data_IF_746296989212
#
_entry.id   IF_746296989212
#
_cell.length_a   1.000
_cell.length_b   1.000
_cell.length_c   1.000
_cell.angle_alpha   90.00
_cell.angle_beta   90.00
_cell.angle_gamma   90.00
#
_symmetry.space_group_name_H-M   'P 1'
#
loop_
_entity.id
_entity.type
_entity.pdbx_description
1 polymer ?
#
# COMPACT_ATOMS: atom_id res chain seq x y z
N UNK A 1 -29.29 73.15 55.76
CA UNK A 1 -30.33 72.00 54.97
C UNK A 1 -29.55 70.33 54.70
N UNK A 2 -29.97 69.42 55.43
CA UNK A 2 -28.94 69.48 56.45
C UNK A 2 -28.48 67.70 56.89
N UNK A 3 -27.43 67.70 57.65
CA UNK A 3 -27.48 66.72 59.05
C UNK A 3 -27.55 65.19 58.71
N UNK A 4 -26.99 63.94 59.46
CA UNK A 4 -26.31 64.42 60.74
C UNK A 4 -25.72 62.71 61.30
N UNK A 5 -24.76 62.84 62.25
CA UNK A 5 -24.33 61.59 62.74
C UNK A 5 -24.19 60.40 62.31
N UNK A 6 -22.86 59.72 62.71
CA UNK A 6 -22.38 58.74 63.34
C UNK A 6 -23.20 57.78 64.97
N UNK A 7 -22.62 57.27 65.30
CA UNK A 7 -21.08 56.37 65.59
C UNK A 7 -20.89 55.11 65.66
N UNK A 8 -19.52 54.35 66.42
CA UNK A 8 -18.81 53.54 66.18
C UNK A 8 -18.69 52.70 67.50
N UNK A 9 -18.29 51.30 66.89
CA UNK A 9 -18.16 50.18 67.69
C UNK A 9 -18.47 49.55 68.69
N UNK A 10 -18.49 48.02 68.96
CA UNK A 10 -17.12 47.21 69.03
C UNK A 10 -17.02 46.07 68.84
N UNK A 11 -15.35 45.32 69.14
CA UNK A 11 -14.94 44.28 69.30
C UNK A 11 -14.42 43.27 70.78
N UNK A 12 -13.59 42.38 70.86
CA UNK A 12 -14.44 41.26 70.14
C UNK A 12 -14.40 39.86 71.61
N UNK A 13 -15.04 38.64 71.79
CA UNK A 13 -15.15 37.77 72.23
C UNK A 13 -14.60 36.48 71.77
N UNK A 14 -13.20 35.92 72.73
CA UNK A 14 -12.43 34.40 72.41
C UNK A 14 -13.59 33.51 73.49
N UNK A 15 -13.42 32.24 73.28
CA UNK A 15 -13.26 31.30 74.21
C UNK A 15 -14.80 30.60 74.16
N UNK A 16 -15.23 28.90 73.87
CA UNK A 16 -14.05 28.06 74.64
C UNK A 16 -15.08 26.54 73.94
N UNK A 17 -13.88 25.55 73.61
CA UNK A 17 -14.16 24.45 73.90
C UNK A 17 -15.50 23.77 74.00
N UNK A 18 -15.92 23.23 73.82
CA UNK A 18 -17.20 22.17 74.10
C UNK A 18 -16.75 20.67 73.29
N UNK A 19 -15.94 20.32 74.06
CA UNK A 19 -16.00 18.76 73.70
C UNK A 19 -17.14 17.92 73.44
N UNK A 20 -16.70 16.50 72.79
CA UNK A 20 -17.76 15.82 72.02
C UNK A 20 -18.66 14.77 73.36
N UNK A 21 -20.02 14.33 73.07
CA UNK A 21 -19.68 13.31 72.83
C UNK A 21 -20.22 12.36 71.62
N UNK A 22 -19.59 10.58 71.61
CA UNK A 22 -19.43 10.36 70.03
C UNK A 22 -20.74 9.69 69.72
N UNK A 23 -20.69 8.87 68.09
CA UNK A 23 -21.42 7.58 67.99
C UNK A 23 -22.09 8.38 66.69
N UNK A 24 -21.75 8.47 65.70
CA UNK A 24 -22.63 7.46 64.52
C UNK A 24 -21.56 7.48 63.28
N UNK A 25 -20.31 6.56 63.55
CA UNK A 25 -18.77 6.07 62.97
C UNK A 25 -19.38 5.14 62.25
N UNK A 26 -20.74 4.72 62.11
CA UNK A 26 -20.40 3.42 61.55
C UNK A 26 -21.63 3.39 59.87
N UNK A 27 -21.84 4.51 59.75
CA UNK A 27 -22.85 4.75 58.48
C UNK A 27 -22.41 5.60 56.97
N UNK A 28 -21.56 6.41 57.13
CA UNK A 28 -20.59 6.91 56.57
C UNK A 28 -19.27 6.73 55.91
N UNK A 29 -18.95 6.07 56.57
CA UNK A 29 -17.90 4.79 56.21
C UNK A 29 -17.94 3.94 55.25
N UNK A 30 -18.78 3.75 54.35
CA UNK A 30 -19.25 2.78 53.42
C UNK A 30 -19.52 3.69 52.22
N UNK A 31 -20.00 4.59 52.19
CA UNK A 31 -20.53 5.61 50.72
C UNK A 31 -19.12 6.27 50.33
N UNK A 32 -18.03 6.75 51.10
CA UNK A 32 -16.87 7.36 50.05
C UNK A 32 -15.66 6.26 49.22
N UNK A 33 -15.95 4.72 49.51
CA UNK A 33 -14.88 4.09 48.64
C UNK A 33 -15.64 3.68 47.53
N UNK A 34 -16.97 3.99 47.45
CA UNK A 34 -18.02 3.81 46.20
C UNK A 34 -17.79 5.08 45.45
N UNK A 35 -17.46 6.22 45.94
CA UNK A 35 -17.77 7.41 45.07
C UNK A 35 -16.11 7.70 44.50
N UNK A 36 -14.84 6.99 44.87
CA UNK A 36 -13.86 6.82 44.47
C UNK A 36 -13.65 6.29 43.36
N UNK A 37 -14.76 4.84 42.79
CA UNK A 37 -14.71 4.31 41.83
C UNK A 37 -15.52 4.95 40.32
N UNK A 38 -16.10 6.24 40.65
CA UNK A 38 -16.59 7.33 39.37
C UNK A 38 -15.49 8.19 38.32
N UNK A 39 -14.49 7.77 39.14
CA UNK A 39 -12.99 8.71 38.77
C UNK A 39 -12.48 8.67 37.32
N UNK A 40 -13.15 6.81 36.55
CA UNK A 40 -12.68 6.74 35.24
C UNK A 40 -13.52 7.41 34.40
N UNK A 41 -12.83 8.86 34.25
CA UNK A 41 -13.55 9.29 33.09
C UNK A 41 -13.22 8.77 31.93
N UNK A 42 -13.97 9.02 30.93
CA UNK A 42 -13.81 8.69 29.18
C UNK A 42 -12.31 8.46 29.26
N UNK A 43 -11.38 7.88 28.69
CA UNK A 43 -9.78 7.78 28.41
C UNK A 43 -10.02 8.57 27.12
N UNK A 44 -9.25 9.41 27.11
CA UNK A 44 -9.20 9.83 25.71
C UNK A 44 -8.51 8.58 24.65
N UNK A 45 -9.79 8.27 23.58
CA UNK A 45 -9.78 7.57 22.52
C UNK A 45 -8.98 7.73 21.75
N UNK A 46 -7.99 8.09 21.23
CA UNK A 46 -7.65 8.54 19.83
C UNK A 46 -7.95 7.80 18.34
N UNK A 47 -8.31 6.71 18.94
CA UNK A 47 -8.94 5.57 17.62
C UNK A 47 -11.19 5.70 17.44
N UNK A 48 -11.60 6.51 18.52
CA UNK A 48 -12.47 7.08 18.50
C UNK A 48 -12.67 7.96 17.43
N UNK A 49 -12.71 7.87 15.92
CA UNK A 49 -12.87 8.33 15.10
C UNK A 49 -12.96 7.56 13.96
N UNK A 50 -13.73 7.70 13.12
CA UNK A 50 -13.57 7.22 11.35
C UNK A 50 -13.01 8.27 10.95
N UNK A 51 -11.74 7.93 10.99
CA UNK A 51 -10.83 9.36 9.81
C UNK A 51 -10.91 9.38 8.43
N UNK A 52 -11.81 7.92 8.26
CA UNK A 52 -11.87 8.11 7.03
C UNK A 52 -11.02 7.87 5.80
N UNK A 53 -10.85 7.73 4.69
CA UNK A 53 -9.42 7.75 3.86
C UNK A 53 -8.34 8.28 3.97
N UNK A 54 -8.12 9.43 5.11
CA UNK A 54 -7.58 10.24 5.18
C UNK A 54 -6.09 9.72 5.96
N UNK A 55 -6.52 8.62 7.36
CA UNK A 55 -5.59 8.22 8.11
C UNK A 55 -4.82 7.22 7.70
N UNK A 56 -5.46 6.33 7.02
CA UNK A 56 -5.09 5.51 5.65
C UNK A 56 -3.89 5.41 5.58
N UNK A 57 -4.19 7.15 4.43
CA UNK A 57 -2.84 7.27 3.56
C UNK A 57 -1.70 7.98 4.40
N UNK A 58 -1.93 8.37 5.95
CA UNK A 58 -0.96 8.84 6.59
C UNK A 58 -0.05 8.02 7.18
N UNK A 59 -0.52 6.50 7.38
CA UNK A 59 -0.23 5.45 8.07
C UNK A 59 0.37 4.21 7.58
N UNK A 60 0.70 4.32 5.79
CA UNK A 60 1.08 3.35 5.11
C UNK A 60 2.53 3.62 5.34
N UNK A 61 3.30 2.32 5.59
CA UNK A 61 4.50 2.46 5.41
C UNK A 61 4.65 3.17 4.15
N UNK A 62 6.01 3.16 3.64
CA UNK A 62 6.86 3.18 2.24
C UNK A 62 6.91 1.86 1.30
N UNK A 63 5.48 2.15 0.44
CA UNK A 63 5.41 1.34 -0.57
C UNK A 63 6.26 0.37 -0.75
N UNK A 64 7.86 0.69 -1.01
CA UNK A 64 8.73 0.17 -1.86
C UNK A 64 9.70 -0.41 -0.96
N UNK A 65 10.15 -1.42 -1.54
CA UNK A 65 11.63 -1.51 -1.01
C UNK A 65 12.96 -1.95 -1.92
N UNK A 66 13.83 -1.43 -1.92
CA UNK A 66 15.41 -0.94 -2.28
C UNK A 66 16.38 -1.99 -2.79
N UNK A 67 16.51 -2.69 -3.65
CA UNK A 67 17.22 -3.46 -4.41
C UNK A 67 18.50 -2.68 -4.48
N UNK A 68 19.58 -3.01 -3.56
CA UNK A 68 21.17 -2.46 -4.15
C UNK A 68 22.11 -3.96 -4.56
N UNK A 69 22.19 -3.96 -6.22
CA UNK A 69 23.17 -5.11 -7.01
C UNK A 69 24.53 -4.47 -6.82
N UNK A 70 25.75 -5.51 -6.33
CA UNK A 70 26.72 -5.78 -6.85
C UNK A 70 26.97 -4.79 -8.03
N UNK A 71 27.68 -3.21 -7.88
CA UNK A 71 28.03 -2.39 -8.62
C UNK A 71 29.02 -2.78 -9.75
N UNK A 72 28.84 -2.84 -10.47
CA UNK A 72 29.93 -3.62 -11.18
C UNK A 72 30.60 -2.45 -12.12
N UNK A 73 30.09 -0.93 -12.31
CA UNK A 73 30.71 0.00 -12.45
C UNK A 73 31.31 0.59 -11.81
N UNK A 74 31.55 0.76 -10.00
CA UNK A 74 31.89 1.33 -9.36
C UNK A 74 33.58 1.43 -9.22
N UNK A 75 34.52 0.95 -10.44
CA UNK A 75 35.74 0.98 -10.16
C UNK A 75 36.25 -0.31 -9.08
N UNK A 76 35.50 -0.92 -8.53
CA UNK A 76 35.60 -2.18 -7.49
C UNK A 76 35.63 -3.61 -8.42
N UNK A 77 36.95 -4.50 -7.71
CA UNK A 77 36.61 -6.13 -8.10
C UNK A 77 35.41 -6.51 -7.72
N UNK A 78 35.02 -7.58 -7.80
CA UNK A 78 33.64 -8.20 -8.37
C UNK A 78 33.46 -8.51 -6.64
N UNK A 79 34.29 -8.64 -5.81
CA UNK A 79 34.26 -9.04 -4.42
C UNK A 79 33.56 -8.22 -3.43
N UNK A 80 34.84 -6.89 -3.85
CA UNK A 80 34.77 -5.58 -3.01
C UNK A 80 32.97 -5.37 -3.43
N UNK A 81 32.67 -5.20 -4.75
CA UNK A 81 31.27 -4.49 -5.24
C UNK A 81 30.09 -5.68 -4.28
N UNK A 82 30.38 -6.54 -4.27
CA UNK A 82 29.28 -7.30 -3.07
C UNK A 82 29.62 -6.83 -1.75
N UNK A 83 30.81 -6.64 -1.67
CA UNK A 83 31.27 -6.59 0.05
C UNK A 83 30.11 -4.56 0.13
N UNK A 84 30.55 -3.99 -1.31
CA UNK A 84 30.14 -2.62 -0.64
C UNK A 84 28.62 -2.69 -1.17
N UNK A 85 28.09 -3.57 -2.12
CA UNK A 85 26.24 -3.54 -1.70
C UNK A 85 25.61 -3.95 -0.57
N UNK A 86 26.40 -4.29 0.26
CA UNK A 86 26.21 -4.82 1.77
C UNK A 86 26.24 -3.82 2.60
N UNK A 87 27.74 -3.17 2.55
CA UNK A 87 27.84 -2.29 3.53
C UNK A 87 26.95 -0.68 3.29
N UNK A 88 26.27 -0.57 2.20
CA UNK A 88 25.41 0.28 1.58
C UNK A 88 24.23 -0.05 2.37
N UNK A 89 23.68 -1.29 2.21
CA UNK A 89 22.70 -2.13 2.59
C UNK A 89 22.46 -1.90 4.44
N UNK A 90 23.70 -2.59 4.88
CA UNK A 90 23.88 -1.99 6.50
C UNK A 90 23.32 -0.46 6.81
N UNK A 91 24.15 0.01 6.40
CA UNK A 91 24.32 1.62 6.41
C UNK A 91 22.74 2.23 6.19
N UNK A 92 22.10 2.04 5.38
CA UNK A 92 20.26 2.73 4.51
C UNK A 92 19.72 1.71 5.76
N UNK A 93 19.89 -0.04 6.17
CA UNK A 93 18.78 -0.55 7.22
C UNK A 93 19.06 0.20 8.64
N UNK A 94 20.58 0.90 9.12
CA UNK A 94 20.47 1.82 10.35
C UNK A 94 19.32 3.21 9.99
N UNK A 95 19.56 3.39 8.65
CA UNK A 95 18.75 4.53 8.81
C UNK A 95 16.94 4.56 8.22
N UNK A 96 16.59 2.61 9.03
CA UNK A 96 15.29 2.72 8.51
C UNK A 96 14.97 2.56 7.28
N UNK A 97 15.42 2.60 6.40
CA UNK A 97 15.08 2.54 5.13
C UNK A 97 14.61 0.85 4.46
N UNK A 98 13.58 0.49 4.08
CA UNK A 98 14.05 -0.68 3.63
C UNK A 98 14.59 -1.34 2.28
N UNK A 99 15.37 -1.73 2.73
CA UNK A 99 16.78 -2.54 1.91
C UNK A 99 16.79 -3.81 1.83
N UNK A 100 17.56 -4.01 0.73
CA UNK A 100 18.33 -5.18 0.40
C UNK A 100 19.59 -5.57 -0.57
N UNK A 101 20.29 -6.62 -0.04
CA UNK A 101 21.48 -6.55 -0.97
C UNK A 101 21.30 -7.56 -1.95
N UNK A 102 21.30 -7.28 -3.38
CA UNK A 102 21.16 -7.95 -4.85
C UNK A 102 20.03 -7.75 -5.58
N UNK A 103 20.12 -8.63 -6.33
CA UNK A 103 19.07 -8.65 -7.41
C UNK A 103 17.50 -7.37 -7.41
N UNK A 104 17.64 -7.27 -7.97
CA UNK A 104 15.72 -6.34 -7.54
C UNK A 104 14.63 -7.52 -8.31
N UNK A 105 13.68 -7.36 -6.94
CA UNK A 105 12.69 -7.98 -7.82
C UNK A 105 11.61 -7.55 -8.30
N UNK A 106 10.51 -8.12 -9.08
CA UNK A 106 10.20 -6.96 -10.36
C UNK A 106 9.60 -5.70 -9.94
N UNK A 107 9.45 -5.51 -8.86
CA UNK A 107 8.74 -4.21 -8.29
C UNK A 107 9.62 -3.58 -6.95
N UNK A 108 10.86 -3.70 -7.05
CA UNK A 108 11.53 -3.06 -6.34
C UNK A 108 12.50 -1.94 -6.86
N UNK A 109 12.56 -0.79 -6.15
CA UNK A 109 13.49 0.07 -6.51
C UNK A 109 14.87 -0.02 -6.74
N UNK A 110 15.40 0.34 -7.54
CA UNK A 110 17.74 -0.21 -7.18
C UNK A 110 17.64 1.33 -7.24
N UNK A 111 18.79 0.49 -6.24
CA UNK A 111 19.86 1.87 -6.30
C UNK A 111 21.03 1.28 -7.09
N UNK A 112 21.53 2.05 -8.13
CA UNK A 112 22.45 2.03 -9.23
C UNK A 112 23.49 2.87 -8.49
N UNK A 113 25.11 2.29 -8.52
CA UNK A 113 25.85 2.86 -8.32
C UNK A 113 27.07 2.83 -9.04
N UNK A 114 27.68 3.73 -9.49
CA UNK A 114 28.75 3.90 -10.62
C UNK A 114 30.38 4.45 -9.70
N UNK A 115 30.99 4.88 -10.47
CA UNK A 115 32.14 5.45 -9.85
C UNK A 115 33.12 6.21 -11.26
N UNK A 116 33.21 7.42 -10.72
CA UNK A 116 33.77 8.29 -11.72
C UNK A 116 34.97 8.71 -11.23
N UNK A 117 36.14 8.78 -11.87
CA UNK A 117 37.87 8.76 -11.22
C UNK A 117 38.09 9.99 -11.83
N UNK A 118 38.61 11.28 -10.95
CA UNK A 118 39.41 12.34 -11.99
C UNK A 118 40.68 12.69 -10.84
N UNK A 119 40.92 13.96 -10.72
CA UNK A 119 42.22 14.04 -10.16
C UNK A 119 41.96 14.39 -9.02
N UNK A 120 40.48 14.71 -8.13
CA UNK A 120 40.69 14.55 -6.17
C UNK A 120 40.55 13.09 -6.27
N UNK A 121 40.12 11.94 -7.09
CA UNK A 121 39.99 10.66 -6.61
C UNK A 121 38.88 9.58 -7.23
N UNK A 122 37.95 8.59 -6.96
CA UNK A 122 37.29 8.28 -7.05
C UNK A 122 36.14 8.47 -6.53
N UNK A 123 34.72 8.98 -6.98
CA UNK A 123 33.59 9.42 -6.65
C UNK A 123 32.63 8.50 -7.23
N UNK A 124 32.03 7.93 -5.95
CA UNK A 124 30.64 6.66 -6.18
C UNK A 124 29.71 7.77 -7.12
N UNK A 125 28.84 7.65 -7.53
CA UNK A 125 27.74 8.12 -7.91
C UNK A 125 26.51 7.30 -7.81
N UNK A 126 25.68 7.75 -7.55
CA UNK A 126 24.48 6.75 -6.85
C UNK A 126 22.81 7.46 -7.99
N UNK A 127 21.93 6.54 -7.99
CA UNK A 127 20.73 6.83 -8.83
C UNK A 127 20.07 5.79 -8.43
N UNK A 128 18.77 6.60 -8.18
CA UNK A 128 17.75 5.64 -7.60
C UNK A 128 16.79 6.01 -8.57
N UNK A 129 16.59 4.28 -8.75
CA UNK A 129 15.76 4.50 -10.33
C UNK A 129 14.45 3.19 -10.00
N UNK A 130 12.87 3.56 -9.75
CA UNK A 130 11.76 3.04 -9.85
C UNK A 130 11.85 1.63 -10.53
N UNK A 131 10.61 0.81 -10.48
CA UNK A 131 10.74 -0.46 -10.77
C UNK A 131 10.12 -0.42 -12.26
N UNK A 132 9.84 1.10 -12.89
CA UNK A 132 9.54 0.95 -14.55
C UNK A 132 10.86 1.32 -15.04
N UNK A 133 12.22 1.17 -14.12
CA UNK A 133 13.22 1.96 -14.90
C UNK A 133 13.38 2.95 -15.18
N UNK A 134 12.44 3.87 -14.60
CA UNK A 134 13.04 5.25 -14.24
C UNK A 134 13.62 5.96 -13.41
N UNK A 135 15.03 7.17 -13.37
CA UNK A 135 15.80 7.31 -12.72
C UNK A 135 14.84 8.49 -11.70
N UNK A 136 14.58 8.46 -10.84
CA UNK A 136 13.88 8.96 -9.79
C UNK A 136 14.63 10.32 -9.33
N UNK A 137 16.50 10.14 -9.23
CA UNK A 137 17.22 10.98 -8.89
C UNK A 137 18.48 10.50 -9.02
N UNK A 138 19.43 11.24 -9.09
CA UNK A 138 20.62 10.84 -9.08
C UNK A 138 21.91 12.18 -8.37
N UNK A 139 22.55 11.24 -6.82
CA UNK A 139 23.73 12.27 -6.43
C UNK A 139 25.45 11.60 -6.58
N UNK A 140 26.24 12.10 -6.06
CA UNK A 140 27.00 11.88 -6.02
C UNK A 140 28.14 12.23 -4.54
N UNK A 141 28.64 11.04 -4.30
CA UNK A 141 29.05 11.22 -3.11
C UNK A 141 30.88 11.99 -3.15
N UNK A 142 31.25 11.87 -1.43
CA UNK A 142 32.38 13.16 -1.32
C UNK A 142 33.42 11.31 -2.37
N UNK A 143 34.75 12.36 -3.06
CA UNK A 143 35.74 11.90 -3.94
C UNK A 143 36.44 10.59 -2.82
N UNK A 144 37.02 10.04 -3.05
CA UNK A 144 38.17 8.90 -2.76
C UNK A 144 39.08 8.66 -2.93
N UNK A 145 40.55 8.64 -1.85
CA UNK A 145 41.74 8.59 -2.90
C UNK A 145 41.75 7.51 -3.28
N UNK A 146 42.14 7.49 -4.83
CA UNK A 146 42.21 6.27 -5.47
C UNK A 146 42.87 4.91 -4.67
N UNK A 147 43.91 4.71 -4.19
CA UNK A 147 44.63 4.16 -3.48
C UNK A 147 43.94 3.40 -2.39
N UNK A 148 42.88 4.06 -1.61
CA UNK A 148 41.85 3.50 -0.49
C UNK A 148 41.13 2.75 -1.41
N UNK A 149 40.18 3.46 -2.26
CA UNK A 149 38.86 3.01 -3.24
C UNK A 149 39.56 1.36 -3.78
N UNK A 150 40.74 1.58 -4.82
CA UNK A 150 41.46 0.36 -5.05
C UNK A 150 41.85 -1.03 -4.14
N UNK A 151 42.50 -0.48 -3.11
CA UNK A 151 42.83 -1.38 -2.12
C UNK A 151 41.01 -2.23 -1.64
N UNK A 152 39.89 -1.50 -1.49
CA UNK A 152 38.57 -2.24 -1.13
C UNK A 152 38.95 -2.43 0.35
N UNK A 153 39.43 -1.64 1.03
CA UNK A 153 39.33 -2.37 2.53
C UNK A 153 38.43 -2.59 3.21
N UNK A 154 37.72 -3.20 3.77
CA UNK A 154 36.36 -3.55 4.53
C UNK A 154 35.82 -1.91 4.94
N UNK A 155 36.76 -1.75 5.83
CA UNK A 155 36.47 -0.14 6.75
C UNK A 155 36.63 0.94 6.35
N UNK A 156 37.24 0.77 4.65
CA UNK A 156 36.92 1.89 3.69
C UNK A 156 35.55 1.86 2.94
N UNK A 157 35.09 0.69 2.96
CA UNK A 157 33.74 0.94 2.31
C UNK A 157 32.77 1.10 3.02
N UNK A 158 32.52 0.16 4.36
CA UNK A 158 31.51 0.80 5.16
C UNK A 158 31.58 2.04 5.46
N UNK A 159 32.87 2.32 5.91
CA UNK A 159 32.60 4.30 6.06
C UNK A 159 32.02 4.64 5.07
N UNK A 160 32.47 4.41 3.60
CA UNK A 160 31.88 5.59 2.67
C UNK A 160 30.69 4.90 2.22
N UNK A 161 29.87 4.10 2.73
CA UNK A 161 28.80 3.57 2.82
C UNK A 161 28.06 4.66 3.32
N UNK A 162 28.53 4.49 4.72
CA UNK A 162 27.72 4.96 6.04
C UNK A 162 27.24 6.28 5.91
N UNK A 163 29.08 7.07 4.96
CA UNK A 163 29.10 8.51 4.80
C UNK A 163 27.99 8.50 3.69
N UNK A 164 27.30 7.76 2.64
CA UNK A 164 26.57 8.42 1.85
C UNK A 164 24.76 7.82 2.16
N UNK A 165 25.27 7.05 2.94
CA UNK A 165 23.71 7.01 3.25
C UNK A 165 22.83 8.10 3.74
N UNK A 166 22.84 9.01 4.33
CA UNK A 166 22.43 10.23 4.51
C UNK A 166 21.56 10.34 2.65
N UNK A 167 22.62 11.06 2.05
CA UNK A 167 22.74 11.36 0.52
C UNK A 167 21.57 10.40 -0.07
N UNK A 168 21.88 9.21 0.05
CA UNK A 168 20.92 8.39 -0.71
C UNK A 168 19.73 8.41 -0.42
N UNK A 169 19.54 8.40 1.46
CA UNK A 169 18.17 8.89 2.07
C UNK A 169 18.03 10.03 1.26
N UNK A 170 18.44 11.26 1.61
CA UNK A 170 17.35 12.24 0.56
C UNK A 170 17.25 11.88 -0.81
N UNK A 171 17.89 11.31 -1.57
CA UNK A 171 17.36 10.63 -2.91
C UNK A 171 15.61 10.27 -2.69
N UNK A 172 15.88 9.19 -1.77
CA UNK A 172 15.10 8.17 -2.04
C UNK A 172 13.34 9.26 -1.56
N UNK A 173 13.52 10.19 -0.54
CA UNK A 173 12.67 11.01 0.27
C UNK A 173 12.26 11.79 -0.92
N UNK A 174 12.83 12.36 -2.11
CA UNK A 174 12.49 13.24 -2.90
C UNK A 174 11.91 12.50 -4.20
N UNK A 175 12.11 11.18 -4.57
CA UNK A 175 12.34 10.28 -5.30
C UNK A 175 10.40 10.10 -4.81
N UNK A 176 10.31 9.53 -3.98
CA UNK A 176 8.46 9.65 -3.18
C UNK A 176 7.74 10.79 -3.16
N UNK A 177 8.39 11.71 -3.30
CA UNK A 177 7.61 13.06 -2.87
C UNK A 177 7.45 13.40 -4.60
N UNK A 178 7.70 13.39 -5.17
CA UNK A 178 7.80 13.93 -6.97
C UNK A 178 7.01 12.47 -7.04
N UNK A 179 6.93 11.21 -6.71
CA UNK A 179 5.82 10.15 -6.63
C UNK A 179 4.52 10.74 -6.70
N UNK A 180 4.62 11.29 -5.34
CA UNK A 180 3.27 10.84 -4.52
C UNK A 180 2.66 12.66 -5.22
N UNK A 181 3.73 13.26 -5.70
CA UNK A 181 3.06 14.84 -6.44
C UNK A 181 2.69 14.43 -7.78
N UNK A 182 3.27 13.37 -8.48
CA UNK A 182 2.57 12.59 -9.85
C UNK A 182 1.34 11.70 -9.50
N UNK A 183 1.04 11.19 -8.31
CA UNK A 183 -0.06 10.29 -8.00
C UNK A 183 -1.17 11.60 -7.12
N UNK A 184 -0.93 12.57 -7.04
CA UNK A 184 -2.15 13.80 -6.21
C UNK A 184 -2.24 14.59 -7.66
N UNK A 185 -1.96 14.61 -8.66
CA UNK A 185 -2.49 14.72 -9.95
C UNK A 185 -3.55 13.57 -10.00
N UNK A 186 -5.49 14.22 -9.50
CA UNK A 186 -5.88 13.31 -9.99
C UNK A 186 -5.68 12.27 -10.98
N UNK A 187 -5.79 11.46 -10.90
CA UNK A 187 -5.70 10.58 -11.89
C UNK A 187 -6.52 10.69 -13.32
N UNK A 188 -7.98 11.45 -13.09
CA UNK A 188 -8.38 12.02 -14.25
C UNK A 188 -8.80 13.65 -13.52
N UNK A 189 -7.41 14.31 -13.74
CA UNK A 189 -7.45 15.69 -13.59
C UNK A 189 -7.21 16.16 -15.50
N UNK A 190 -8.20 16.30 -16.01
CA UNK A 190 -8.26 16.61 -17.90
C UNK A 190 -7.72 15.56 -19.31
N UNK A 191 -7.73 14.00 -18.53
CA UNK A 191 -7.06 13.37 -19.60
C UNK A 191 -7.32 11.46 -19.97
N UNK A 192 -8.70 11.77 -20.08
CA UNK A 192 -9.25 10.20 -20.87
C UNK A 192 -9.45 8.95 -19.60
N UNK A 193 -10.18 8.00 -20.28
CA UNK A 193 -10.43 7.41 -19.46
C UNK A 193 -9.53 6.30 -18.75
N UNK A 194 -8.69 5.58 -17.77
CA UNK A 194 -8.36 4.94 -16.80
C UNK A 194 -7.84 3.74 -17.69
N UNK A 195 -6.40 3.69 -17.70
CA UNK A 195 -5.48 2.45 -18.64
C UNK A 195 -4.98 1.39 -17.70
N UNK A 196 -5.61 0.04 -18.24
CA UNK A 196 -5.23 -1.19 -17.51
C UNK A 196 -4.30 -2.07 -18.36
N UNK A 197 -2.97 -2.34 -18.20
CA UNK A 197 -2.29 -3.36 -18.01
C UNK A 197 -2.69 -4.48 -18.41
N UNK A 198 -2.90 -5.18 -19.32
CA UNK A 198 -3.36 -6.97 -19.23
C UNK A 198 -2.33 -7.76 -19.86
N UNK A 199 -1.43 -8.51 -18.81
CA UNK A 199 -0.84 -9.69 -19.14
C UNK A 199 -1.00 -10.47 -19.99
N UNK A 200 -2.61 -11.18 -20.06
CA UNK A 200 -3.06 -12.26 -20.47
C UNK A 200 -3.59 -13.00 -19.39
N UNK A 201 -3.68 -14.05 -19.37
CA UNK A 201 -4.14 -15.29 -19.18
C UNK A 201 -3.55 -16.82 -18.96
N UNK A 202 -2.90 -17.46 -17.92
CA UNK A 202 -1.69 -18.39 -17.61
C UNK A 202 -2.97 -19.72 -16.99
N UNK A 203 -2.59 -20.81 -17.42
CA UNK A 203 -3.17 -22.28 -17.16
C UNK A 203 -4.29 -23.06 -17.78
N UNK A 204 -4.65 -22.29 -18.40
CA UNK A 204 -6.15 -22.96 -18.80
C UNK A 204 -5.69 -23.79 -19.87
N UNK A 205 -6.55 -25.17 -19.79
CA UNK A 205 -6.76 -25.95 -21.01
C UNK A 205 -7.41 -25.26 -22.45
N UNK A 206 -6.97 -26.51 -23.48
CA UNK A 206 -7.68 -25.85 -24.54
C UNK A 206 -7.36 -25.00 -25.15
N UNK A 207 -8.14 -23.86 -25.87
CA UNK A 207 -7.92 -22.47 -25.90
C UNK A 207 -8.31 -21.40 -24.64
N UNK A 208 -8.82 -21.81 -23.69
CA UNK A 208 -9.20 -20.75 -21.97
C UNK A 208 -8.10 -19.75 -22.02
N UNK A 209 -6.75 -19.86 -22.37
CA UNK A 209 -6.23 -18.50 -22.03
C UNK A 209 -6.46 -17.48 -23.32
N UNK A 210 -6.82 -17.88 -24.08
CA UNK A 210 -7.24 -16.84 -25.29
C UNK A 210 -8.86 -16.64 -25.01
N UNK A 211 -9.50 -17.37 -25.05
CA UNK A 211 -10.80 -17.46 -24.73
C UNK A 211 -11.42 -16.21 -23.05
N UNK A 212 -10.51 -16.48 -22.53
CA UNK A 212 -10.47 -15.74 -21.05
C UNK A 212 -9.89 -14.30 -21.29
N UNK A 213 -8.82 -14.28 -22.00
CA UNK A 213 -8.37 -13.04 -22.15
C UNK A 213 -8.99 -11.83 -23.06
N UNK A 214 -9.36 -12.54 -24.33
CA UNK A 214 -10.53 -11.76 -25.22
C UNK A 214 -11.80 -11.46 -24.31
N UNK A 215 -12.50 -12.11 -23.73
CA UNK A 215 -13.62 -11.49 -23.09
C UNK A 215 -13.30 -10.24 -22.25
N UNK A 216 -12.30 -10.98 -21.20
CA UNK A 216 -11.55 -9.64 -20.41
C UNK A 216 -11.67 -8.47 -20.68
N UNK A 217 -10.64 -8.28 -21.71
CA UNK A 217 -10.83 -7.15 -22.15
C UNK A 217 -11.98 -6.70 -23.50
N UNK A 218 -12.78 -6.96 -23.39
CA UNK A 218 -14.05 -6.77 -23.92
C UNK A 218 -14.94 -6.06 -22.63
N UNK A 219 -15.27 -6.84 -21.48
CA UNK A 219 -15.75 -6.05 -20.53
C UNK A 219 -15.40 -5.24 -19.78
N UNK A 220 -13.99 -4.76 -19.84
CA UNK A 220 -13.10 -4.00 -19.18
C UNK A 220 -13.25 -3.04 -19.93
N UNK A 221 -13.57 -2.78 -21.09
CA UNK A 221 -13.33 -1.58 -22.24
C UNK A 221 -14.93 -1.15 -21.90
N UNK A 222 -15.80 -2.16 -21.94
CA UNK A 222 -17.80 -1.87 -21.66
C UNK A 222 -17.43 -1.03 -20.32
N UNK A 223 -17.05 -0.90 -19.23
CA UNK A 223 -16.91 -0.36 -17.64
C UNK A 223 -15.79 0.99 -18.03
N UNK A 224 -15.59 1.42 -19.19
CA UNK A 224 -15.01 2.16 -19.49
C UNK A 224 -13.45 2.73 -19.08
N UNK A 225 -12.42 1.32 -19.10
CA UNK A 225 -11.28 1.05 -18.50
C UNK A 225 -10.90 0.88 -20.08
N UNK A 226 -9.72 1.52 -20.20
CA UNK A 226 -9.02 1.15 -21.92
C UNK A 226 -7.73 -0.09 -21.13
N UNK A 227 -7.89 -1.05 -21.90
CA UNK A 227 -7.22 -2.19 -21.46
C UNK A 227 -6.21 -2.15 -22.85
N UNK A 228 -4.77 -2.61 -22.15
CA UNK A 228 -3.17 -2.63 -22.79
C UNK A 228 -2.28 -3.67 -22.75
N UNK A 229 -1.49 -4.18 -23.92
CA UNK A 229 -0.92 -5.10 -23.64
C UNK A 229 0.86 -3.87 -23.04
N UNK A 230 1.05 -2.87 -23.47
CA UNK A 230 1.89 -2.33 -22.94
C UNK A 230 1.56 -1.51 -21.48
N UNK A 231 3.19 -1.06 -20.76
CA UNK A 231 3.05 -0.06 -19.32
C UNK A 231 2.32 0.71 -19.89
N UNK A 232 2.32 1.45 -21.16
CA UNK A 232 2.37 2.89 -20.96
C UNK A 232 1.40 4.23 -20.76
N UNK A 233 1.27 4.48 -19.92
CA UNK A 233 0.06 5.30 -19.21
C UNK A 233 -0.51 4.30 -18.41
N UNK A 234 -0.35 3.37 -18.05
CA UNK A 234 -1.24 2.00 -17.40
C UNK A 234 -1.32 2.61 -16.05
N UNK A 235 -1.89 2.47 -15.17
CA UNK A 235 -1.80 2.97 -13.40
C UNK A 235 -2.02 1.70 -12.63
N UNK A 236 -2.59 0.20 -13.64
CA UNK A 236 -3.08 -0.75 -12.75
C UNK A 236 -2.83 -1.68 -14.15
N UNK A 237 -2.14 -3.09 -13.14
CA UNK A 237 -2.04 -4.61 -13.83
C UNK A 237 -2.97 -5.19 -13.69
N UNK A 238 -3.43 -6.29 -14.76
CA UNK A 238 -4.17 -7.32 -14.00
C UNK A 238 -3.50 -8.72 -14.63
N UNK A 239 -3.47 -9.72 -13.75
CA UNK A 239 -3.14 -10.55 -14.94
C UNK A 239 -4.21 -12.14 -14.29
N UNK A 240 -4.37 -12.92 -15.14
CA UNK A 240 -5.26 -14.14 -14.86
C UNK A 240 -4.32 -15.32 -14.97
N UNK A 241 -4.74 -15.85 -13.46
CA UNK A 241 -3.69 -17.57 -13.50
C UNK A 241 -5.34 -18.65 -13.46
N UNK A 242 -5.07 -19.91 -14.18
CA UNK A 242 -5.95 -21.15 -14.00
C UNK A 242 -5.04 -22.31 -13.87
N UNK A 243 -5.64 -22.52 -12.29
CA UNK A 243 -5.36 -23.72 -11.61
C UNK A 243 -6.17 -24.74 -12.00
N UNK A 244 -5.96 -26.36 -12.08
CA UNK A 244 -6.66 -27.38 -12.23
C UNK A 244 -6.20 -28.64 -11.43
N UNK A 245 -6.91 -28.67 -10.50
CA UNK A 245 -6.69 -30.03 -9.04
C UNK A 245 -7.83 -31.21 -9.31
N UNK A 246 -7.12 -32.34 -9.19
CA UNK A 246 -7.74 -33.42 -8.79
C UNK A 246 -9.15 -33.36 -7.74
N UNK A 247 -10.55 -33.63 -7.65
CA UNK A 247 -11.59 -33.62 -7.17
C UNK A 247 -12.22 -35.40 -7.23
N UNK A 248 -12.70 -35.66 -5.76
CA UNK A 248 -13.19 -37.14 -5.98
C UNK A 248 -14.78 -37.04 -6.87
N UNK A 249 -14.92 -38.33 -7.61
CA UNK A 249 -16.15 -38.70 -7.90
C UNK A 249 -15.96 -38.51 -9.45
N UNK A 250 -14.68 -38.12 -10.34
CA UNK A 250 -14.36 -38.24 -11.53
C UNK A 250 -14.53 -36.50 -11.94
N UNK A 251 -14.10 -35.47 -10.79
CA UNK A 251 -14.41 -34.13 -10.98
C UNK A 251 -12.59 -33.33 -10.81
N UNK A 252 -12.61 -32.67 -11.65
CA UNK A 252 -11.72 -31.55 -11.07
C UNK A 252 -12.08 -30.21 -10.51
N UNK A 253 -11.22 -29.52 -9.46
CA UNK A 253 -11.58 -28.29 -8.92
C UNK A 253 -10.73 -26.96 -10.28
N UNK A 254 -11.38 -26.50 -10.38
CA UNK A 254 -10.59 -25.33 -11.11
C UNK A 254 -10.81 -24.23 -10.46
N UNK A 255 -9.96 -23.00 -10.65
CA UNK A 255 -9.62 -22.02 -9.54
C UNK A 255 -9.09 -20.60 -10.88
N UNK A 256 -10.12 -19.67 -10.87
CA UNK A 256 -9.66 -18.63 -11.83
C UNK A 256 -9.00 -17.63 -10.72
N UNK A 257 -8.09 -17.18 -10.91
CA UNK A 257 -7.41 -15.77 -9.88
C UNK A 257 -7.49 -14.71 -11.13
N UNK A 258 -7.74 -13.40 -10.53
CA UNK A 258 -7.40 -12.36 -11.25
C UNK A 258 -6.90 -11.35 -10.44
N UNK A 259 -5.87 -10.91 -10.34
CA UNK A 259 -4.99 -10.76 -9.65
C UNK A 259 -4.62 -8.65 -10.44
N UNK A 260 -5.26 -7.71 -9.49
CA UNK A 260 -5.33 -6.50 -9.86
C UNK A 260 -3.65 -5.81 -9.08
N UNK A 261 -2.80 -5.43 -9.81
CA UNK A 261 -1.75 -4.70 -8.97
C UNK A 261 -1.61 -3.03 -9.30
N UNK A 262 -1.60 -2.16 -8.47
CA UNK A 262 -1.43 -1.04 -9.15
C UNK A 262 -0.15 -0.79 -9.32
N UNK A 263 0.22 0.06 -10.75
CA UNK A 263 1.91 0.56 -10.75
C UNK A 263 3.07 0.47 -10.08
N UNK A 264 2.86 0.60 -8.94
CA UNK A 264 3.95 0.40 -8.17
C UNK A 264 4.20 -1.33 -7.83
N UNK A 265 3.33 -2.00 -8.15
CA UNK A 265 3.52 -3.29 -8.02
C UNK A 265 2.69 -3.89 -6.83
N UNK A 266 1.64 -2.85 -5.63
CA UNK A 266 1.44 -3.30 -4.67
C UNK A 266 0.04 -4.19 -5.21
N UNK A 267 0.05 -5.01 -5.11
CA UNK A 267 -1.93 -6.16 -4.70
C UNK A 267 -2.86 -5.23 -4.30
N UNK A 268 -3.25 -4.80 -4.77
CA UNK A 268 -4.96 -3.84 -4.81
C UNK A 268 -5.52 -4.80 -4.28
N UNK A 269 -5.77 -6.03 -4.65
CA UNK A 269 -6.90 -7.18 -4.46
C UNK A 269 -6.51 -8.10 -5.60
N UNK A 270 -7.76 -9.30 -5.37
CA UNK A 270 -8.24 -10.58 -6.66
C UNK A 270 -9.17 -10.56 -6.39
N UNK A 271 -10.20 -11.09 -7.50
CA UNK A 271 -11.33 -11.52 -7.54
C UNK A 271 -10.76 -13.39 -7.94
N UNK A 272 -11.79 -13.97 -6.80
CA UNK A 272 -11.10 -15.06 -6.78
C UNK A 272 -12.10 -15.95 -7.55
N UNK A 273 -12.55 -17.10 -8.15
CA UNK A 273 -13.80 -17.79 -8.88
C UNK A 273 -13.21 -19.44 -9.04
N UNK A 274 -14.01 -19.77 -7.82
CA UNK A 274 -13.62 -21.80 -7.24
C UNK A 274 -14.93 -22.76 -8.38
N UNK A 275 -14.75 -23.56 -8.89
CA UNK A 275 -15.82 -24.39 -9.20
C UNK A 275 -15.49 -25.82 -9.40
N UNK A 276 -16.45 -26.42 -9.13
CA UNK A 276 -16.16 -27.62 -9.39
C UNK A 276 -16.71 -28.65 -10.97
N UNK A 277 -15.74 -28.95 -12.16
CA UNK A 277 -16.31 -29.25 -12.99
C UNK A 277 -16.03 -31.12 -13.58
N UNK A 278 -16.57 -31.87 -14.51
CA UNK A 278 -16.31 -32.92 -14.77
C UNK A 278 -14.67 -33.01 -15.54
N UNK A 279 -14.34 -34.00 -14.86
CA UNK A 279 -12.66 -34.36 -15.72
C UNK A 279 -12.79 -34.36 -17.09
N UNK A 280 -11.58 -32.93 -17.93
CA UNK A 280 -11.71 -33.22 -19.20
C UNK A 280 -12.70 -32.13 -19.81
N UNK A 281 -13.59 -32.04 -19.25
CA UNK A 281 -14.87 -30.46 -19.79
C UNK A 281 -14.22 -29.65 -20.39
N UNK A 282 -12.64 -28.66 -19.62
CA UNK A 282 -12.58 -28.04 -20.20
C UNK A 282 -11.12 -28.01 -21.03
N UNK A 283 -10.91 -28.78 -21.59
CA UNK A 283 -9.89 -28.95 -22.47
C UNK A 283 -10.05 -28.64 -24.22
N UNK A 284 -11.28 -28.31 -24.23
CA UNK A 284 -12.18 -27.45 -25.85
C UNK A 284 -11.85 -26.24 -25.66
N UNK A 285 -13.06 -26.09 -26.00
CA UNK A 285 -13.49 -24.34 -26.65
C UNK A 285 -14.20 -23.80 -25.31
N UNK A 286 -13.61 -22.45 -24.71
CA UNK A 286 -13.93 -22.22 -23.72
C UNK A 286 -14.67 -20.73 -23.97
N UNK A 287 -15.13 -20.48 -24.79
CA UNK A 287 -16.11 -19.37 -25.48
C UNK A 287 -17.41 -19.07 -24.63
N UNK A 288 -18.12 -20.03 -24.43
CA UNK A 288 -18.94 -19.27 -23.23
C UNK A 288 -18.31 -19.73 -21.85
N UNK A 289 -17.60 -20.84 -20.98
CA UNK A 289 -17.32 -20.46 -20.31
C UNK A 289 -16.77 -19.44 -19.71
N UNK A 290 -16.04 -18.50 -20.78
CA UNK A 290 -15.03 -17.42 -20.76
C UNK A 290 -16.16 -16.38 -20.46
N UNK A 291 -17.34 -16.78 -21.03
CA UNK A 291 -18.35 -15.21 -21.02
C UNK A 291 -18.85 -15.15 -19.83
N UNK A 292 -19.42 -16.42 -18.92
CA UNK A 292 -19.75 -16.42 -17.62
C UNK A 292 -18.55 -15.75 -16.46
N UNK A 293 -17.35 -16.31 -16.60
CA UNK A 293 -16.04 -16.10 -15.88
C UNK A 293 -16.22 -14.66 -15.88
N UNK A 294 -15.66 -14.26 -17.14
CA UNK A 294 -14.88 -12.81 -17.08
C UNK A 294 -16.24 -11.74 -16.79
N UNK A 295 -17.62 -12.09 -17.39
CA UNK A 295 -18.30 -11.16 -16.87
C UNK A 295 -18.11 -11.00 -15.19
N UNK A 296 -18.51 -11.89 -14.19
CA UNK A 296 -18.30 -11.78 -13.08
C UNK A 296 -17.41 -10.93 -12.49
N UNK A 297 -16.03 -11.47 -12.86
CA UNK A 297 -14.84 -11.04 -12.57
C UNK A 297 -14.25 -10.06 -12.88
N UNK A 298 -14.93 -9.13 -14.13
CA UNK A 298 -14.66 -7.81 -14.74
C UNK A 298 -15.12 -6.98 -14.16
N UNK A 299 -16.33 -7.52 -13.29
CA UNK A 299 -17.13 -6.24 -12.09
C UNK A 299 -16.28 -5.95 -10.68
N UNK A 300 -16.05 -7.57 -10.53
CA UNK A 300 -15.07 -7.43 -8.95
C UNK A 300 -13.64 -6.36 -9.75
N UNK A 301 -12.89 -7.07 -10.58
CA UNK A 301 -11.69 -6.10 -11.04
C UNK A 301 -11.84 -4.08 -11.54
N UNK A 302 -12.92 -4.19 -11.48
CA UNK A 302 -13.43 -2.71 -11.73
C UNK A 302 -13.17 -2.27 -10.41
N UNK A 303 -14.80 -3.22 -9.68
CA UNK A 303 -14.41 -2.37 -8.33
C UNK A 303 -13.04 -2.63 -7.20
N UNK A 304 -12.30 -3.08 -7.26
CA UNK A 304 -10.68 -2.90 -6.99
C UNK A 304 -10.14 -1.57 -7.42
N UNK A 305 -10.37 -1.91 -8.61
CA UNK A 305 -9.73 -0.75 -9.42
C UNK A 305 -10.58 1.01 -8.71
N UNK A 306 -11.57 1.03 -8.69
CA UNK A 306 -12.45 1.88 -8.21
C UNK A 306 -11.88 2.55 -6.56
N UNK A 307 -11.91 1.24 -5.56
CA UNK A 307 -11.75 1.74 -4.66
C UNK A 307 -10.21 1.77 -4.05
N UNK A 308 -9.15 1.75 -5.67
CA UNK A 308 -8.49 2.31 -5.28
C UNK A 308 -8.47 4.02 -5.77
N UNK A 309 -8.92 4.41 -6.09
CA UNK A 309 -9.10 5.43 -6.62
C UNK A 309 -8.73 6.05 -8.43
N UNK A 310 -8.67 4.63 -8.79
CA UNK A 310 -8.71 4.77 -10.64
C UNK A 310 -9.55 5.19 -11.05
N UNK A 311 -10.62 4.91 -10.98
CA UNK A 311 -11.82 5.90 -11.29
C UNK A 311 -11.83 7.19 -10.57
N UNK A 312 -12.10 7.94 -11.11
CA UNK A 312 -12.26 9.31 -10.50
C UNK A 312 -13.53 9.56 -9.46
N UNK A 313 -13.62 10.26 -8.76
CA UNK A 313 -15.08 10.42 -7.20
C UNK A 313 -16.00 10.27 -8.14
N UNK A 314 -15.97 10.67 -9.12
CA UNK A 314 -17.58 10.82 -9.98
C UNK A 314 -17.95 9.89 -10.55
N UNK A 315 -17.11 8.75 -11.31
CA UNK A 315 -17.39 7.41 -11.95
C UNK A 315 -17.81 6.57 -10.47
N UNK A 316 -16.73 6.52 -9.35
CA UNK A 316 -17.24 6.02 -8.24
C UNK A 316 -18.85 6.18 -7.67
N UNK A 317 -19.67 7.10 -8.12
CA UNK A 317 -20.71 7.58 -7.57
C UNK A 317 -22.11 6.77 -8.45
N UNK A 318 -21.59 6.70 -9.87
CA UNK A 318 -22.87 6.17 -10.32
C UNK A 318 -23.55 4.89 -9.83
N UNK A 319 -24.94 5.28 -9.73
CA UNK A 319 -25.86 4.52 -9.05
C UNK A 319 -26.11 2.93 -9.82
N UNK A 320 -25.88 1.81 -9.61
CA UNK A 320 -26.08 0.90 -10.50
C UNK A 320 -27.11 0.93 -11.16
N UNK A 321 -27.49 0.36 -12.67
CA UNK A 321 -28.60 0.35 -13.28
C UNK A 321 -29.77 -0.43 -12.35
N UNK A 322 -31.07 -0.08 -12.69
CA UNK A 322 -32.38 -0.80 -12.10
C UNK A 322 -31.66 -1.95 -12.71
N UNK A 323 -32.62 -2.81 -11.48
CA UNK A 323 -33.05 -4.44 -12.07
C UNK A 323 -33.74 -4.49 -13.10
N UNK A 324 -32.93 -5.29 -13.75
CA UNK A 324 -34.11 -5.62 -14.99
C UNK A 324 -35.34 -6.48 -14.49
N UNK A 325 -36.48 -5.90 -15.63
CA UNK A 325 -38.08 -5.98 -14.91
C UNK A 325 -37.77 -7.97 -14.88
N UNK A 326 -38.25 -8.36 -13.49
CA UNK A 326 -38.68 -10.14 -13.50
C UNK A 326 -39.35 -10.67 -14.67
N UNK A 327 -39.27 -11.56 -15.41
CA UNK A 327 -39.84 -11.83 -16.31
C UNK A 327 -40.89 -12.53 -16.18
N UNK A 328 -42.09 -12.51 -16.38
CA UNK A 328 -43.61 -13.37 -15.72
C UNK A 328 -42.97 -14.69 -15.57
N UNK A 329 -43.29 -15.30 -14.76
CA UNK A 329 -43.42 -16.52 -14.23
C UNK A 329 -44.44 -17.22 -15.78
N UNK A 330 -43.94 -18.35 -15.86
CA UNK A 330 -44.85 -19.46 -16.64
C UNK A 330 -45.18 -20.17 -15.63
N UNK A 331 -46.97 -19.51 -15.69
CA UNK A 331 -47.44 -20.24 -14.87
C UNK A 331 -48.05 -21.73 -15.49
N UNK A 332 -47.74 -23.08 -15.33
CA UNK A 332 -47.81 -24.13 -15.51
C UNK A 332 -49.20 -24.79 -15.33
N UNK A 333 -49.65 -25.12 -15.89
CA UNK A 333 -50.46 -26.08 -16.80
C UNK A 333 -52.00 -26.44 -15.90
N UNK A 334 -52.64 -26.86 -16.66
CA UNK A 334 -53.20 -28.07 -15.89
C UNK A 334 -53.53 -28.97 -17.24
N UNK A 335 -52.99 -30.55 -16.89
CA UNK A 335 -53.68 -31.23 -17.84
C UNK A 335 -55.20 -31.61 -17.52
N UNK A 336 -55.42 -32.19 -19.03
CA UNK A 336 -56.48 -32.83 -19.27
C UNK A 336 -56.27 -33.71 -20.55
#
# INVERSE_FOLDING_TARGET
>A
MPHLFNPAAPPPAARSAGRMPPKFRGIAALLLPLALLAACGPLPQPFRGNPGGAARRLAAPPAYRIAVPPPSAALLPDVASTDFAMAITEALEGAEVPVVAGAPAPLDWRLDVTADQDGRGVTPAYSVVDADGKVLGQARGAPVPVREWSEARTETLHRVAARDAELVTALLTRGEAARRAAETVPFNGSGGPPRVRFTGVQGAPGDGNQSLALRMRDFLSTKGLVVQDGADGAAFSLAGKVTLAPAPNGKQRVEIQWLVRRRDGHDLGQALQLNEVPTGSLNGLWGDVAYVVTQEASAAVRDIIANAGGLGEEAARRPAPPPAPEAPAEAGAPAR
#
